data_IF_769461485571
#
_entry.id   IF_769461485571
#
_cell.length_a   1.000
_cell.length_b   1.000
_cell.length_c   1.000
_cell.angle_alpha   90.00
_cell.angle_beta   90.00
_cell.angle_gamma   90.00
#
_symmetry.space_group_name_H-M   'P 1'
#
loop_
_entity.id
_entity.type
_entity.pdbx_description
1 polymer ?
#
# COMPACT_ATOMS: atom_id res chain seq x y z
N UNK A 1 -25.72 45.54 10.98
CA UNK A 1 -26.05 44.39 9.73
C UNK A 1 -25.02 43.52 9.50
N UNK A 2 -24.96 42.69 10.14
CA UNK A 2 -23.68 41.42 10.73
C UNK A 2 -23.95 40.37 9.40
N UNK A 3 -23.02 40.74 8.44
CA UNK A 3 -22.45 39.72 7.36
C UNK A 3 -22.19 38.32 8.24
N UNK A 4 -23.05 37.39 7.78
CA UNK A 4 -22.56 36.31 8.41
C UNK A 4 -21.86 35.17 7.14
N UNK A 5 -20.59 35.31 7.21
CA UNK A 5 -19.77 34.62 6.18
C UNK A 5 -19.31 33.61 6.41
N UNK A 6 -20.58 32.44 6.36
CA UNK A 6 -20.23 30.89 6.63
C UNK A 6 -20.75 29.93 5.73
N UNK A 7 -20.39 30.06 4.24
CA UNK A 7 -20.50 29.18 3.47
C UNK A 7 -18.94 28.33 3.10
N UNK A 8 -18.72 27.80 4.54
CA UNK A 8 -17.44 27.07 4.21
C UNK A 8 -17.38 25.72 2.74
N UNK A 9 -16.76 26.07 1.81
CA UNK A 9 -16.57 25.48 1.06
C UNK A 9 -15.82 24.25 1.35
N UNK A 10 -16.55 23.61 2.14
CA UNK A 10 -15.82 21.94 2.63
C UNK A 10 -15.57 21.22 1.08
N UNK A 11 -14.04 21.14 1.15
CA UNK A 11 -13.83 19.56 -0.16
C UNK A 11 -14.49 18.66 0.20
N UNK A 12 -15.03 18.06 -0.75
CA UNK A 12 -15.81 16.97 -0.76
C UNK A 12 -14.69 15.87 -0.04
N UNK A 13 -15.41 15.11 0.63
CA UNK A 13 -14.36 13.99 1.77
C UNK A 13 -14.12 13.44 0.81
N UNK A 14 -12.64 12.67 0.77
CA UNK A 14 -11.87 11.58 -0.11
C UNK A 14 -12.48 10.45 -0.89
N UNK A 15 -13.44 10.12 0.15
CA UNK A 15 -13.87 8.78 0.13
C UNK A 15 -14.87 9.02 -1.33
N UNK A 16 -15.71 10.03 -1.39
CA UNK A 16 -16.45 10.25 -2.57
C UNK A 16 -15.68 10.16 -4.07
N UNK A 17 -14.38 10.08 -3.80
CA UNK A 17 -13.54 9.67 -5.16
C UNK A 17 -13.70 8.38 -5.31
N UNK A 18 -13.98 7.33 -4.72
CA UNK A 18 -14.08 5.90 -4.52
C UNK A 18 -15.84 5.36 -4.54
N UNK A 19 -17.08 6.32 -4.46
CA UNK A 19 -18.02 5.95 -4.11
C UNK A 19 -18.88 5.64 -5.80
N UNK A 20 -20.31 5.46 -5.86
CA UNK A 20 -20.42 5.43 -7.09
C UNK A 20 -20.17 4.27 -8.33
N UNK A 21 -19.37 3.32 -7.77
CA UNK A 21 -18.78 1.67 -8.52
C UNK A 21 -17.65 2.37 -8.76
N UNK A 22 -16.91 3.64 -8.92
CA UNK A 22 -15.62 3.81 -8.89
C UNK A 22 -14.51 2.91 -8.22
N UNK A 23 -14.78 2.39 -6.56
CA UNK A 23 -14.52 1.54 -6.20
C UNK A 23 -13.81 0.22 -6.66
N UNK A 24 -15.05 -0.55 -7.24
CA UNK A 24 -15.02 -2.08 -7.79
C UNK A 24 -14.35 -2.12 -8.95
N UNK A 25 -14.05 -0.51 -10.08
CA UNK A 25 -12.75 -0.45 -10.83
C UNK A 25 -11.73 -0.07 -10.64
N UNK A 26 -11.15 0.26 -9.35
CA UNK A 26 -10.43 1.10 -9.04
C UNK A 26 -9.08 -0.01 -9.19
N UNK A 27 -7.73 0.54 -9.31
CA UNK A 27 -6.55 -0.42 -9.78
C UNK A 27 -5.88 -0.05 -8.10
N UNK A 28 -5.37 -1.45 -7.52
CA UNK A 28 -5.24 -0.74 -6.18
C UNK A 28 -3.47 -1.57 -6.59
N UNK A 29 -2.48 -0.54 -6.21
CA UNK A 29 -1.21 -0.37 -6.46
C UNK A 29 -0.28 -0.30 -5.52
N UNK A 30 0.92 -1.48 -5.42
CA UNK A 30 1.96 -1.42 -4.11
C UNK A 30 3.43 -1.64 -4.86
N UNK A 31 4.28 -0.79 -4.88
CA UNK A 31 5.60 -0.80 -5.18
C UNK A 31 6.60 -1.47 -4.10
N UNK A 32 7.29 -2.45 -4.38
CA UNK A 32 8.43 -3.43 -3.09
C UNK A 32 9.96 -1.93 -3.47
N UNK A 33 9.88 -1.47 -2.71
CA UNK A 33 11.46 -0.66 -2.94
C UNK A 33 12.25 -0.56 -1.54
N UNK A 34 13.73 -0.30 -1.88
CA UNK A 34 14.97 0.20 -0.99
C UNK A 34 14.61 1.10 -0.69
N UNK A 35 14.30 2.07 0.27
CA UNK A 35 14.87 3.18 0.87
C UNK A 35 15.55 3.95 -0.45
N UNK A 36 14.91 5.06 -1.08
CA UNK A 36 15.03 5.88 -1.85
C UNK A 36 15.54 5.09 -3.21
N UNK A 37 15.41 4.35 -3.51
CA UNK A 37 15.59 3.22 -4.80
C UNK A 37 14.69 2.74 -5.94
N UNK A 38 14.74 2.43 -6.72
CA UNK A 38 14.32 2.16 -8.06
C UNK A 38 13.31 0.74 -7.41
N UNK A 39 11.47 0.96 -7.78
CA UNK A 39 11.06 -0.55 -7.47
C UNK A 39 11.87 -1.91 -7.72
N UNK A 40 11.41 -2.27 -6.78
CA UNK A 40 12.43 -3.90 -7.34
C UNK A 40 10.79 -5.16 -7.68
N UNK A 41 9.56 -4.72 -7.74
CA UNK A 41 8.56 -5.05 -7.97
C UNK A 41 7.42 -4.37 -7.65
N UNK A 42 6.14 -4.71 -8.14
CA UNK A 42 4.94 -4.00 -7.96
C UNK A 42 4.18 -5.45 -7.97
N UNK A 43 2.97 -5.27 -7.00
CA UNK A 43 1.47 -5.72 -6.79
C UNK A 43 0.83 -4.68 -7.25
N UNK A 44 -0.20 -5.33 -8.05
CA UNK A 44 -1.80 -4.83 -8.82
C UNK A 44 -2.58 -5.80 -9.17
N UNK A 45 -3.52 -4.99 -8.44
CA UNK A 45 -4.92 -6.00 -8.55
C UNK A 45 -5.38 -4.91 -9.58
N UNK A 46 -6.35 -5.24 -10.29
CA UNK A 46 -7.32 -4.60 -11.49
C UNK A 46 -8.57 -5.67 -11.38
N UNK A 47 -9.65 -5.06 -11.58
CA UNK A 47 -10.98 -5.96 -11.25
C UNK A 47 -11.27 -7.33 -11.09
N UNK A 48 -10.54 -7.13 -9.66
CA UNK A 48 -10.68 -8.30 -8.48
C UNK A 48 -9.28 -8.71 -8.88
N UNK A 49 -8.25 -8.77 -9.86
CA UNK A 49 -7.50 -10.52 -9.91
C UNK A 49 -5.80 -9.44 -9.71
N UNK A 50 -5.76 -10.04 -9.25
CA UNK A 50 -4.20 -9.34 -8.22
C UNK A 50 -2.66 -10.11 -8.99
N UNK A 51 -2.22 -9.52 -9.44
CA UNK A 51 -1.14 -9.87 -9.66
C UNK A 51 0.38 -9.38 -9.95
N UNK A 52 1.56 -9.87 -9.49
CA UNK A 52 2.89 -9.87 -9.02
C UNK A 52 3.58 -9.63 -10.33
N UNK A 53 4.39 -8.17 -10.52
CA UNK A 53 5.37 -8.18 -11.85
C UNK A 53 7.02 -7.95 -11.19
N UNK A 54 7.99 -8.58 -11.61
CA UNK A 54 9.58 -8.03 -11.26
C UNK A 54 10.17 -7.15 -11.85
N UNK A 55 10.49 -6.13 -11.54
CA UNK A 55 11.31 -5.18 -12.58
C UNK A 55 13.11 -5.33 -12.35
N UNK A 56 13.55 -5.81 -11.30
CA UNK A 56 14.65 -6.03 -10.82
C UNK A 56 15.40 -7.24 -11.59
N UNK A 57 16.46 -7.36 -12.31
CA UNK A 57 17.03 -8.48 -13.41
C UNK A 57 17.80 -9.53 -12.53
N UNK A 58 18.34 -9.04 -11.22
CA UNK A 58 18.68 -9.90 -9.57
C UNK A 58 18.20 -10.69 -9.65
N UNK A 59 17.07 -10.42 -10.06
CA UNK A 59 15.89 -11.18 -9.27
C UNK A 59 15.12 -12.36 -10.11
N UNK A 60 15.44 -12.11 -11.47
CA UNK A 60 15.00 -12.61 -12.40
C UNK A 60 15.12 -14.38 -12.33
N UNK A 61 15.82 -14.82 -11.64
CA UNK A 61 15.81 -16.21 -11.30
C UNK A 61 14.96 -16.59 -9.81
N UNK A 62 14.81 -15.38 -9.03
CA UNK A 62 13.88 -16.16 -7.85
C UNK A 62 12.23 -15.69 -9.01
N UNK A 63 11.92 -15.13 -9.51
CA UNK A 63 10.41 -14.27 -10.22
C UNK A 63 10.42 -15.55 -10.87
N UNK A 64 11.27 -16.20 -12.22
CA UNK A 64 10.69 -17.36 -12.79
C UNK A 64 10.60 -18.16 -12.22
N UNK A 65 11.14 -18.71 -10.52
CA UNK A 65 10.93 -20.03 -9.84
C UNK A 65 9.61 -19.70 -9.27
N UNK A 66 8.91 -18.69 -9.19
CA UNK A 66 7.28 -18.11 -8.77
C UNK A 66 6.52 -17.88 -9.82
N UNK A 67 7.15 -18.18 -10.91
CA UNK A 67 6.17 -17.71 -12.33
C UNK A 67 5.60 -16.51 -12.37
N UNK A 68 6.86 -15.88 -11.57
CA UNK A 68 6.30 -14.19 -11.96
C UNK A 68 6.89 -13.58 -13.35
N UNK A 69 6.41 -12.44 -13.92
CA UNK A 69 6.70 -12.32 -14.68
C UNK A 69 8.24 -10.93 -14.57
N UNK A 70 9.23 -11.08 -15.76
CA UNK A 70 10.26 -10.14 -15.52
C UNK A 70 10.03 -8.98 -16.35
N UNK A 71 9.62 -7.62 -16.20
CA UNK A 71 9.13 -6.64 -17.23
C UNK A 71 10.01 -5.52 -17.01
N UNK A 72 10.45 -4.62 -18.08
CA UNK A 72 11.04 -3.64 -18.28
C UNK A 72 10.07 -2.63 -16.99
N UNK A 73 10.37 -1.85 -16.12
CA UNK A 73 9.54 -1.04 -15.38
C UNK A 73 8.90 0.62 -16.03
N UNK A 74 9.56 0.80 -16.50
CA UNK A 74 8.77 2.28 -16.97
C UNK A 74 7.63 2.15 -18.13
N UNK A 75 7.95 1.07 -19.04
CA UNK A 75 6.95 0.52 -20.02
C UNK A 75 5.98 -0.36 -18.90
N UNK A 76 5.85 -0.71 -18.05
CA UNK A 76 4.86 -1.17 -17.39
C UNK A 76 3.94 -0.30 -16.94
N UNK A 77 5.22 0.52 -16.40
CA UNK A 77 4.39 1.94 -15.01
C UNK A 77 3.19 2.56 -16.39
N UNK A 78 3.80 2.70 -17.82
CA UNK A 78 3.38 3.58 -18.80
C UNK A 78 2.25 2.85 -19.29
N UNK A 79 2.24 1.57 -19.64
CA UNK A 79 0.82 0.76 -19.70
C UNK A 79 -0.16 0.56 -18.41
N UNK A 80 0.06 0.91 -17.55
CA UNK A 80 -0.54 0.83 -16.32
C UNK A 80 -1.56 2.70 -16.24
N UNK A 81 -0.68 3.51 -16.23
CA UNK A 81 -1.34 4.85 -16.23
C UNK A 81 -2.13 5.04 -17.62
N UNK A 82 -1.76 4.44 -18.65
CA UNK A 82 -2.62 4.59 -19.95
C UNK A 82 -3.97 4.02 -19.81
N UNK A 83 -4.12 2.56 -19.18
CA UNK A 83 -5.27 2.01 -18.85
C UNK A 83 -5.92 2.85 -17.80
N UNK A 84 -5.16 3.10 -16.97
CA UNK A 84 -6.32 3.97 -15.81
C UNK A 84 -6.70 5.22 -16.53
N UNK A 85 -5.97 5.85 -17.62
CA UNK A 85 -7.02 7.39 -17.78
C UNK A 85 -7.54 6.96 -19.19
N UNK A 86 -7.47 6.05 -19.80
CA UNK A 86 -8.54 5.48 -20.97
C UNK A 86 -9.23 5.16 -20.77
N UNK A 87 -9.45 4.27 -19.51
CA UNK A 87 -10.73 3.41 -18.25
C UNK A 87 -11.04 4.04 -17.61
N UNK A 88 -10.91 5.32 -16.92
CA UNK A 88 -11.34 6.28 -16.54
C UNK A 88 -11.69 5.65 -15.30
N UNK A 89 -10.33 5.25 -14.78
CA UNK A 89 -9.77 4.58 -13.34
C UNK A 89 -9.01 5.03 -12.29
N UNK A 90 -9.67 5.02 -11.19
CA UNK A 90 -8.44 5.38 -10.07
C UNK A 90 -7.56 4.40 -9.66
N UNK A 91 -6.44 4.90 -9.89
CA UNK A 91 -5.15 4.16 -8.99
C UNK A 91 -5.42 4.74 -7.61
N UNK A 92 -4.78 3.28 -6.43
CA UNK A 92 -4.98 3.45 -4.83
C UNK A 92 -4.06 3.18 -4.70
N UNK A 93 -3.22 4.10 -3.63
CA UNK A 93 -2.17 3.61 -2.93
C UNK A 93 -2.82 3.91 -1.68
N UNK A 94 -1.88 3.21 -0.57
CA UNK A 94 -1.69 3.58 0.60
C UNK A 94 -1.60 4.93 0.92
N UNK A 95 -0.18 5.68 0.29
CA UNK A 95 0.22 6.45 0.71
C UNK A 95 0.57 7.44 -0.57
N UNK A 96 0.93 8.35 -0.40
CA UNK A 96 1.92 8.95 -1.87
C UNK A 96 2.85 8.43 -2.81
N UNK A 97 3.58 7.39 -1.95
CA UNK A 97 4.62 7.12 -2.26
C UNK A 97 4.60 6.24 -3.89
N UNK A 98 3.30 5.54 -4.22
CA UNK A 98 3.02 4.97 -5.25
C UNK A 98 3.18 5.62 -6.44
N UNK A 99 2.10 6.93 -6.14
CA UNK A 99 1.96 7.82 -7.10
C UNK A 99 3.65 8.53 -7.48
N UNK A 100 4.12 9.07 -6.34
CA UNK A 100 5.66 9.47 -6.77
C UNK A 100 6.39 8.57 -7.46
N UNK A 101 6.57 7.17 -7.11
CA UNK A 101 7.11 6.04 -7.59
C UNK A 101 6.68 6.01 -9.34
N UNK A 102 5.48 6.29 -9.70
CA UNK A 102 4.57 5.85 -10.93
C UNK A 102 5.01 7.30 -11.90
N UNK A 103 5.57 8.58 -11.55
CA UNK A 103 6.17 10.15 -11.90
C UNK A 103 7.57 9.50 -12.17
N UNK A 104 8.40 8.93 -11.18
CA UNK A 104 9.71 8.59 -11.39
C UNK A 104 9.81 7.57 -12.44
N UNK A 105 9.54 6.89 -12.34
CA UNK A 105 9.36 5.81 -14.01
C UNK A 105 8.79 6.28 -15.07
N UNK A 106 8.65 7.21 -15.17
CA UNK A 106 8.17 8.62 -16.39
C UNK A 106 6.73 8.31 -17.00
N UNK A 107 5.98 7.84 -15.57
CA UNK A 107 4.39 7.51 -16.07
C UNK A 107 3.45 8.77 -15.56
N UNK A 108 3.28 9.36 -16.18
CA UNK A 108 2.46 10.98 -15.28
C UNK A 108 0.93 10.39 -15.20
N UNK A 109 0.75 10.56 -13.91
CA UNK A 109 -1.03 9.82 -13.57
C UNK A 109 -0.88 11.49 -13.20
N UNK A 110 -2.56 11.91 -13.59
CA UNK A 110 -3.41 13.28 -13.40
C UNK A 110 -3.92 12.76 -11.69
N UNK A 111 -3.35 14.26 -10.84
CA UNK A 111 -3.92 14.26 -9.32
C UNK A 111 -5.05 13.52 -8.89
N UNK A 112 -6.54 13.81 -10.40
CA UNK A 112 -7.81 13.76 -9.54
C UNK A 112 -7.85 11.83 -9.71
N UNK A 113 -7.00 11.25 -10.47
CA UNK A 113 -7.43 9.75 -10.70
C UNK A 113 -5.86 8.95 -10.03
N UNK A 114 -5.37 9.79 -8.61
CA UNK A 114 -5.08 9.06 -7.88
C UNK A 114 -5.39 8.89 -5.97
N UNK A 115 -5.80 8.13 -5.75
CA UNK A 115 -6.74 7.96 -4.34
C UNK A 115 -5.82 7.70 -3.49
N UNK A 116 -5.05 8.24 -2.08
CA UNK A 116 -4.24 8.20 -1.26
C UNK A 116 -5.54 7.42 -0.14
N UNK A 117 -5.54 6.51 0.15
CA UNK A 117 -6.58 5.49 0.65
C UNK A 117 -6.33 6.02 2.48
N UNK A 118 -4.79 6.35 2.46
CA UNK A 118 -5.02 6.91 4.42
C UNK A 118 -5.50 8.46 4.50
N UNK A 119 -5.97 9.38 3.58
CA UNK A 119 -6.83 10.47 3.61
C UNK A 119 -8.23 10.00 3.85
N UNK A 120 -8.44 8.74 3.48
CA UNK A 120 -10.38 8.08 3.85
C UNK A 120 -9.81 7.59 5.54
N UNK A 121 -8.97 6.49 5.26
CA UNK A 121 -9.20 5.59 6.60
C UNK A 121 -9.14 6.62 8.09
N UNK A 122 -7.90 7.70 7.86
CA UNK A 122 -8.01 8.44 9.14
C UNK A 122 -9.65 9.19 9.46
N UNK A 123 -10.23 9.80 8.55
CA UNK A 123 -11.49 10.02 9.03
C UNK A 123 -12.48 9.16 9.16
N UNK A 124 -12.50 7.82 8.79
CA UNK A 124 -13.32 6.47 8.70
C UNK A 124 -13.00 6.37 10.23
N UNK A 125 -11.53 6.02 10.45
CA UNK A 125 -11.40 5.74 11.63
C UNK A 125 -12.12 6.27 13.25
N UNK A 126 -11.94 8.07 13.06
CA UNK A 126 -12.33 8.70 13.74
C UNK A 126 -13.65 9.07 14.27
N UNK A 127 -14.59 8.28 12.82
CA UNK A 127 -16.26 8.44 12.63
C UNK A 127 -16.49 7.26 13.24
N UNK A 128 -16.22 5.55 13.01
CA UNK A 128 -16.69 4.67 13.12
C UNK A 128 -15.77 3.59 14.21
N UNK A 129 -14.56 4.44 14.74
CA UNK A 129 -13.81 3.57 15.92
C UNK A 129 -13.34 4.63 16.59
N UNK A 130 -14.35 5.32 17.25
CA UNK A 130 -13.54 6.40 17.84
C UNK A 130 -13.06 5.88 18.78
N UNK A 131 -12.84 5.28 19.97
CA UNK A 131 -12.61 4.65 20.71
C UNK A 131 -10.81 4.17 20.56
N UNK A 132 -11.10 3.53 19.73
CA UNK A 132 -9.62 2.77 18.93
C UNK A 132 -8.82 4.14 18.41
N UNK A 133 -9.41 5.02 17.70
CA UNK A 133 -8.76 6.62 17.41
C UNK A 133 -8.20 7.32 18.89
N UNK A 134 -8.69 7.14 19.31
CA UNK A 134 -8.38 7.93 20.51
C UNK A 134 -7.12 7.23 21.68
N UNK A 135 -7.18 5.73 21.62
CA UNK A 135 -6.21 5.11 21.63
C UNK A 135 -5.20 5.28 20.99
N UNK A 136 -4.88 4.59 19.99
CA UNK A 136 -3.93 5.26 19.27
C UNK A 136 -3.18 7.29 19.39
N UNK A 137 -4.25 7.59 19.47
CA UNK A 137 -3.39 8.69 19.73
C UNK A 137 -2.82 8.99 21.27
N UNK A 138 -3.68 8.57 22.20
CA UNK A 138 -2.47 8.37 23.21
C UNK A 138 -1.43 7.52 23.79
N UNK A 139 -1.56 6.74 23.02
CA UNK A 139 -0.37 6.13 22.52
C UNK A 139 0.99 6.55 22.06
N UNK A 140 0.40 7.25 20.94
CA UNK A 140 1.76 7.89 19.95
C UNK A 140 2.05 8.90 21.13
N UNK A 141 1.30 9.50 21.71
CA UNK A 141 1.75 10.80 22.56
C UNK A 141 2.49 10.20 23.97
N UNK A 142 2.17 9.02 24.26
CA UNK A 142 2.74 8.24 24.92
C UNK A 142 4.58 7.61 24.37
N UNK A 143 4.17 7.17 23.91
CA UNK A 143 5.84 6.62 22.85
C UNK A 143 6.23 7.35 22.29
N UNK A 144 6.17 8.71 21.80
CA UNK A 144 7.05 9.76 21.71
C UNK A 144 7.52 10.25 22.82
N UNK A 145 7.16 10.34 24.11
CA UNK A 145 8.23 10.72 25.19
C UNK A 145 8.45 9.95 26.21
N UNK A 146 8.78 8.37 25.41
CA UNK A 146 9.40 7.44 26.39
C UNK A 146 11.18 7.32 26.65
N UNK A 147 11.08 7.30 27.30
CA UNK A 147 12.69 6.75 27.36
C UNK A 147 12.92 5.70 27.02
N UNK A 148 12.52 4.30 26.67
CA UNK A 148 12.54 3.33 25.76
C UNK A 148 12.76 3.52 24.72
N UNK A 149 13.93 3.34 23.75
CA UNK A 149 14.49 3.41 22.05
C UNK A 149 13.35 2.48 21.34
N UNK A 150 12.74 1.38 21.95
CA UNK A 150 11.54 0.31 21.37
C UNK A 150 10.43 1.33 21.34
N UNK A 151 10.36 1.95 22.48
CA UNK A 151 8.48 2.51 22.36
C UNK A 151 8.62 4.16 21.40
N UNK A 152 9.61 4.89 21.41
CA UNK A 152 10.09 5.97 20.58
C UNK A 152 9.61 5.24 18.93
N UNK A 153 10.52 3.99 18.59
CA UNK A 153 10.43 3.42 17.18
C UNK A 153 9.09 3.30 16.98
N UNK A 154 8.36 2.52 17.74
CA UNK A 154 6.87 2.80 17.65
C UNK A 154 6.06 3.85 16.73
N UNK A 155 5.98 5.14 17.83
CA UNK A 155 5.94 6.58 17.48
C UNK A 155 6.26 6.64 15.72
N UNK A 156 7.98 6.67 16.00
CA UNK A 156 8.27 6.98 14.51
C UNK A 156 8.04 6.02 13.34
N UNK A 157 7.84 4.64 13.47
CA UNK A 157 6.99 4.50 12.71
C UNK A 157 5.08 4.25 12.45
N UNK A 158 5.06 5.62 13.00
CA UNK A 158 3.30 5.56 12.82
C UNK A 158 2.89 5.07 13.43
N UNK A 159 2.85 3.89 14.41
CA UNK A 159 1.96 2.68 15.05
C UNK A 159 0.41 2.86 15.27
N UNK A 160 -0.33 2.19 14.62
CA UNK A 160 -1.78 2.54 14.36
C UNK A 160 -2.25 3.75 13.36
N UNK A 161 -1.33 3.89 12.39
CA UNK A 161 -1.84 4.14 11.22
C UNK A 161 -1.04 4.52 9.62
N UNK A 162 -0.19 2.91 9.84
CA UNK A 162 -0.05 2.29 8.69
C UNK A 162 -1.57 1.26 7.98
N UNK A 163 -0.78 0.32 7.38
CA UNK A 163 -1.83 -0.22 6.38
C UNK A 163 -2.48 -1.10 6.91
N UNK A 164 -1.65 -1.91 7.39
CA UNK A 164 -1.77 -3.24 8.42
C UNK A 164 -3.03 -2.92 9.77
N UNK A 165 -2.41 -1.64 10.27
CA UNK A 165 -3.26 -1.03 11.64
C UNK A 165 -4.76 -0.81 11.53
N UNK A 166 -5.09 -0.22 10.05
CA UNK A 166 -6.67 -0.30 9.53
C UNK A 166 -6.98 -1.29 9.19
N UNK A 167 -6.54 -2.44 8.36
CA UNK A 167 -6.93 -3.73 7.73
C UNK A 167 -7.32 -4.56 9.11
N UNK A 168 -6.67 -4.53 9.93
CA UNK A 168 -7.00 -5.06 10.95
C UNK A 168 -8.21 -4.87 11.51
N UNK A 169 -8.44 -2.89 12.32
CA UNK A 169 -9.37 -2.79 12.26
C UNK A 169 -10.54 -3.07 11.71
N UNK A 170 -11.05 -3.24 10.56
CA UNK A 170 -11.97 -3.78 9.51
C UNK A 170 -11.78 -5.08 9.79
N UNK A 171 -11.42 -6.05 10.46
CA UNK A 171 -11.30 -7.16 10.74
C UNK A 171 -10.75 -8.24 9.25
N UNK A 172 -9.58 -7.73 8.52
CA UNK A 172 -9.06 -8.05 7.50
C UNK A 172 -7.61 -8.80 8.42
N UNK A 173 -7.27 -9.99 8.03
CA UNK A 173 -6.40 -11.29 8.69
C UNK A 173 -4.86 -11.09 8.21
N UNK A 174 -4.16 -9.91 8.51
CA UNK A 174 -2.73 -10.55 8.31
C UNK A 174 -2.28 -11.65 8.16
N UNK A 175 -1.12 -12.09 6.77
CA UNK A 175 -0.36 -13.35 7.03
C UNK A 175 0.03 -13.19 8.39
N UNK A 176 0.41 -14.70 8.66
CA UNK A 176 1.16 -14.96 9.90
C UNK A 176 3.11 -14.23 9.49
N UNK A 177 2.98 -14.25 8.69
CA UNK A 177 4.84 -13.75 8.41
C UNK A 177 4.39 -11.90 8.39
N UNK A 178 3.65 -11.32 8.20
CA UNK A 178 3.45 -9.86 7.87
C UNK A 178 4.26 -9.30 8.93
N UNK A 179 5.05 -8.87 8.46
CA UNK A 179 6.29 -8.35 9.49
C UNK A 179 7.02 -6.87 9.02
N UNK A 180 6.28 -5.67 9.33
CA UNK A 180 6.74 -4.20 8.85
C UNK A 180 8.36 -4.52 9.20
N UNK A 181 8.83 -3.61 8.21
CA UNK A 181 10.28 -3.21 8.04
C UNK A 181 11.04 -4.65 8.23
N UNK A 182 10.63 -5.63 7.31
CA UNK A 182 11.27 -6.92 7.73
C UNK A 182 11.63 -7.09 5.94
N UNK A 183 11.00 -6.03 4.88
CA UNK A 183 10.50 -6.78 3.45
C UNK A 183 12.15 -6.22 2.79
N UNK A 184 12.48 -4.99 3.49
CA UNK A 184 13.71 -4.83 3.00
C UNK A 184 15.56 -6.03 3.57
N UNK A 185 14.99 -6.08 4.42
CA UNK A 185 16.11 -7.73 5.22
C UNK A 185 15.61 -8.66 4.22
N UNK A 186 14.64 -8.96 4.06
CA UNK A 186 14.56 -10.39 3.09
C UNK A 186 14.94 -10.25 1.94
N UNK A 187 14.93 -8.99 1.03
CA UNK A 187 14.91 -8.58 -0.83
C UNK A 187 16.23 -8.97 -0.28
N UNK A 188 17.40 -8.06 0.52
CA UNK A 188 19.20 -8.00 0.27
C UNK A 188 19.46 -9.42 0.95
N UNK A 189 18.65 -9.80 1.72
CA UNK A 189 19.18 -11.85 1.72
C UNK A 189 18.62 -12.72 0.43
N UNK A 190 17.62 -12.52 -0.54
CA UNK A 190 18.22 -12.98 -1.30
C UNK A 190 18.45 -12.94 -2.35
N UNK A 191 19.30 -11.45 -2.74
CA UNK A 191 19.77 -10.63 -4.14
C UNK A 191 20.86 -11.09 -3.58
N UNK A 192 21.64 -11.10 -2.22
CA UNK A 192 22.90 -11.37 -1.50
C UNK A 192 23.17 -13.14 -2.16
N UNK A 193 22.27 -13.86 -1.79
CA UNK A 193 22.31 -15.53 -2.02
C UNK A 193 22.44 -15.81 -3.08
N UNK A 194 21.36 -14.97 -4.46
CA UNK A 194 20.95 -14.90 -5.71
C UNK A 194 23.15 -14.84 -6.63
N UNK A 195 23.61 -13.55 -6.07
CA UNK A 195 24.79 -13.10 -6.52
C UNK A 195 26.10 -14.37 -6.41
N UNK A 196 25.40 -15.07 -4.73
CA UNK A 196 26.80 -16.08 -4.46
C UNK A 196 26.54 -17.42 -5.47
N UNK A 197 25.45 -17.46 -5.63
CA UNK A 197 24.96 -19.16 -5.54
C UNK A 197 24.80 -19.56 -7.37
N UNK A 198 24.11 -18.32 -8.08
CA UNK A 198 23.67 -17.97 -9.52
C UNK A 198 22.69 -19.28 -10.01
N UNK A 199 21.74 -19.62 -8.89
CA UNK A 199 20.90 -20.07 -8.75
C UNK A 199 19.46 -20.17 -8.09
N UNK A 200 18.51 -19.99 -7.94
CA UNK A 200 17.39 -19.67 -7.06
C UNK A 200 17.32 -21.11 -6.29
N UNK A 201 17.38 -22.74 -6.92
CA UNK A 201 17.49 -23.99 -6.64
C UNK A 201 18.48 -24.40 -5.51
N UNK A 202 19.58 -23.34 -5.47
CA UNK A 202 20.69 -23.39 -4.62
C UNK A 202 20.36 -22.63 -2.84
N UNK A 203 19.84 -21.58 -3.40
CA UNK A 203 19.38 -20.82 -2.07
C UNK A 203 19.32 -21.51 -1.22
N UNK A 204 19.56 -21.10 0.14
CA UNK A 204 19.23 -21.80 1.27
C UNK A 204 17.75 -21.63 1.86
N UNK A 205 17.10 -22.61 2.12
CA UNK A 205 15.60 -22.42 2.72
C UNK A 205 14.99 -21.53 3.08
N UNK A 206 16.12 -20.73 4.41
CA UNK A 206 15.76 -19.35 5.14
C UNK A 206 16.02 -18.01 3.58
N UNK A 207 16.63 -18.44 2.30
CA UNK A 207 16.00 -17.18 1.55
C UNK A 207 15.16 -17.62 0.74
N UNK A 208 14.70 -18.84 0.16
CA UNK A 208 13.31 -18.96 -0.34
C UNK A 208 12.13 -18.51 0.69
N UNK A 209 12.41 -18.51 1.81
CA UNK A 209 11.64 -18.71 3.08
C UNK A 209 10.97 -16.80 3.10
N UNK A 210 11.64 -16.14 2.95
CA UNK A 210 12.78 -14.50 2.75
C UNK A 210 11.15 -14.24 1.38
N UNK A 211 12.19 -14.70 0.14
CA UNK A 211 11.45 -14.64 -0.98
C UNK A 211 9.66 -14.59 -0.76
N UNK A 212 9.51 -16.03 -0.59
CA UNK A 212 7.64 -16.10 -0.34
C UNK A 212 7.26 -14.66 0.58
N UNK A 213 7.84 -14.32 1.52
CA UNK A 213 7.44 -13.71 2.50
C UNK A 213 7.54 -12.28 2.06
N UNK A 214 8.22 -11.67 1.06
CA UNK A 214 8.34 -10.54 0.47
C UNK A 214 7.05 -10.66 -0.59
N UNK A 215 6.84 -11.42 -1.57
CA UNK A 215 5.32 -11.87 -2.05
C UNK A 215 4.10 -11.69 -1.52
N UNK A 216 4.43 -12.12 0.19
CA UNK A 216 2.92 -12.74 0.75
C UNK A 216 2.69 -11.05 1.07
N UNK A 217 3.75 -10.37 1.27
CA UNK A 217 3.52 -8.84 2.21
C UNK A 217 2.82 -7.87 0.89
N UNK A 218 3.21 -8.20 -0.22
CA UNK A 218 3.14 -7.25 -1.05
C UNK A 218 1.95 -7.35 -1.39
N UNK A 219 1.45 -8.92 -1.63
CA UNK A 219 -0.05 -9.12 -1.83
C UNK A 219 -0.92 -8.45 -1.07
N UNK A 220 -0.53 -8.73 0.57
CA UNK A 220 -1.45 -8.38 1.64
C UNK A 220 -1.79 -6.51 1.11
N UNK A 221 -0.62 -5.88 0.82
CA UNK A 221 -0.42 -5.05 0.58
C UNK A 221 -1.35 -3.92 0.03
N UNK A 222 -1.99 -4.80 -1.13
CA UNK A 222 -2.67 -4.78 -2.07
C UNK A 222 -3.96 -5.18 -2.12
N UNK A 223 -3.94 -6.33 -1.44
CA UNK A 223 -5.36 -7.08 -1.55
C UNK A 223 -6.24 -6.66 -0.52
N UNK A 224 -5.47 -6.78 0.82
CA UNK A 224 -6.05 -5.65 1.77
C UNK A 224 -6.54 -4.42 2.27
N UNK A 225 -5.75 -3.42 1.24
CA UNK A 225 -5.99 -2.37 1.18
C UNK A 225 -6.92 -2.23 0.22
N UNK A 226 -7.41 -2.87 -0.71
CA UNK A 226 -8.75 -3.32 -1.47
C UNK A 226 -10.32 -3.50 -0.55
N UNK A 227 -9.83 -4.61 0.25
CA UNK A 227 -10.83 -5.51 1.19
C UNK A 227 -11.04 -4.20 2.33
N UNK A 228 -10.26 -3.59 2.37
CA UNK A 228 -10.24 -2.46 3.60
C UNK A 228 -11.22 -1.31 2.94
N UNK A 229 -10.81 -0.93 1.73
CA UNK A 229 -11.37 0.34 1.47
C UNK A 229 -12.95 -0.02 0.85
N UNK A 230 -13.18 -1.38 0.73
CA UNK A 230 -14.51 -2.07 0.79
C UNK A 230 -15.46 -1.77 1.86
N UNK A 231 -14.95 -2.57 3.13
CA UNK A 231 -15.64 -2.09 4.27
C UNK A 231 -15.83 -1.11 4.51
N UNK A 232 -14.97 0.16 4.35
CA UNK A 232 -14.64 1.76 5.03
C UNK A 232 -16.28 2.20 4.22
N UNK A 233 -15.84 2.43 2.85
CA UNK A 233 -17.00 2.98 1.94
C UNK A 233 -18.36 2.32 2.18
N UNK A 234 -18.44 1.06 2.76
CA UNK A 234 -19.45 0.11 2.68
C UNK A 234 -20.22 0.97 4.18
N UNK A 235 -19.62 1.56 5.42
CA UNK A 235 -19.96 2.55 6.43
C UNK A 235 -20.49 3.55 6.23
N UNK A 236 -19.60 3.97 5.19
CA UNK A 236 -20.01 5.58 4.66
C UNK A 236 -21.04 5.54 4.19
N UNK A 237 -21.63 4.49 3.10
CA UNK A 237 -22.74 4.72 2.49
C UNK A 237 -24.22 3.95 3.15
N UNK A 238 -23.87 3.39 4.32
CA UNK A 238 -25.15 3.32 5.43
C UNK A 238 -25.34 3.58 6.11
N UNK A 239 -24.13 4.98 6.78
CA UNK A 239 -24.56 6.26 7.63
C UNK A 239 -24.97 7.81 6.64
N UNK A 240 -25.13 7.24 5.85
CA UNK A 240 -25.88 8.26 4.42
C UNK A 240 -27.40 8.03 4.18
N UNK A 241 -27.54 7.03 4.20
CA UNK A 241 -29.31 6.41 4.44
C UNK A 241 -30.01 6.93 5.62
#
# INVERSE_FOLDING_TARGET
>A
MTHNKTRNNRKPAAWKQLADGQLDRAIFLDFESFKNGDPLLAGVQIDGHFKQVVFDQRLALAALHKNLELVEPTAWALSLVERAIGDDRPIVGFTETEFEGLAELGAELPDRRYVNARKIAKPWRRKFRSSEHKQVARNLRQFAKSKSSRQRSRSHSKEGNRLIDYTVLVGVVPPHMYAHRRVTKRLRSVLQQLDRRGAYSRLTRTAKANWTNVLDHNRFDVEGLAEMLHRMIGDHSAASV
#
